data_IF_917295576725
#
_entry.id   IF_917295576725
#
_cell.length_a   1.000
_cell.length_b   1.000
_cell.length_c   1.000
_cell.angle_alpha   90.00
_cell.angle_beta   90.00
_cell.angle_gamma   90.00
#
_symmetry.space_group_name_H-M   'P 1'
#
loop_
_entity.id
_entity.type
_entity.pdbx_description
1 polymer ?
#
# COMPACT_ATOMS: atom_id res chain seq x y z
N UNK A 1 10.57 8.36 -49.22
CA UNK A 1 11.09 8.92 -48.18
C UNK A 1 11.01 7.98 -46.81
N UNK A 2 12.59 6.89 -46.57
CA UNK A 2 12.47 6.09 -45.55
C UNK A 2 13.35 6.86 -44.40
N UNK A 3 12.47 7.11 -43.33
CA UNK A 3 13.06 7.06 -41.82
C UNK A 3 13.31 6.38 -41.68
N UNK A 4 14.55 5.85 -41.44
CA UNK A 4 15.41 5.14 -41.15
C UNK A 4 15.62 5.96 -39.42
N UNK A 5 14.62 5.12 -38.37
CA UNK A 5 14.89 4.82 -36.91
C UNK A 5 16.32 4.20 -36.47
N UNK A 6 17.06 5.12 -36.02
CA UNK A 6 18.40 5.58 -35.26
C UNK A 6 18.16 4.86 -33.99
N UNK A 7 17.83 3.55 -33.85
CA UNK A 7 18.33 2.25 -32.68
C UNK A 7 19.72 2.31 -32.29
N UNK A 8 19.87 3.59 -31.13
CA UNK A 8 21.41 3.94 -30.30
C UNK A 8 21.06 2.42 -29.06
N UNK A 9 21.38 1.41 -29.56
CA UNK A 9 21.93 0.57 -28.76
C UNK A 9 23.01 1.21 -27.77
N UNK A 10 22.50 0.98 -26.68
CA UNK A 10 24.01 0.73 -25.83
C UNK A 10 24.94 0.01 -25.93
N UNK A 11 26.36 0.81 -26.35
CA UNK A 11 27.38 -0.08 -26.24
C UNK A 11 27.27 -0.78 -25.16
N UNK A 12 27.24 -2.74 -26.29
CA UNK A 12 27.34 -3.43 -24.58
C UNK A 12 28.56 -3.70 -24.39
N UNK A 13 29.22 -3.52 -23.12
CA UNK A 13 30.19 -3.47 -22.14
C UNK A 13 30.97 -4.33 -22.87
N UNK A 14 32.51 -4.29 -23.52
CA UNK A 14 33.28 -4.88 -24.16
C UNK A 14 33.65 -6.02 -22.77
N UNK A 15 34.06 -7.07 -23.03
CA UNK A 15 34.33 -8.11 -21.74
C UNK A 15 35.67 -7.89 -21.72
N UNK A 16 36.62 -7.55 -20.59
CA UNK A 16 37.72 -7.37 -20.44
C UNK A 16 38.43 -8.86 -20.60
N UNK A 17 39.33 -8.63 -21.65
CA UNK A 17 40.94 -9.40 -22.27
C UNK A 17 41.15 -10.13 -21.11
N UNK A 18 41.43 -11.59 -20.93
CA UNK A 18 42.25 -12.03 -19.69
C UNK A 18 43.44 -11.26 -19.12
N UNK A 19 44.65 -10.37 -20.23
CA UNK A 19 45.34 -9.45 -19.77
C UNK A 19 45.24 -8.26 -19.65
N UNK A 20 44.24 -8.01 -19.50
CA UNK A 20 43.60 -6.74 -18.56
C UNK A 20 43.27 -7.42 -17.19
N UNK A 21 42.48 -8.36 -16.91
CA UNK A 21 42.22 -9.05 -15.99
C UNK A 21 43.49 -9.28 -15.07
N UNK A 22 44.64 -9.67 -15.76
CA UNK A 22 46.02 -10.50 -15.19
C UNK A 22 46.65 -9.27 -14.79
N UNK A 23 46.47 -7.96 -15.52
CA UNK A 23 46.99 -6.76 -14.81
C UNK A 23 46.09 -6.45 -13.93
N UNK A 24 45.05 -5.97 -13.93
CA UNK A 24 44.17 -5.36 -13.10
C UNK A 24 44.34 -6.06 -11.42
N UNK A 25 44.52 -7.88 -11.60
CA UNK A 25 44.83 -8.60 -10.33
C UNK A 25 46.23 -7.98 -10.16
N UNK A 26 47.37 -7.97 -10.62
CA UNK A 26 48.80 -7.85 -10.48
C UNK A 26 49.38 -6.48 -9.64
N UNK A 27 48.32 -5.64 -10.24
CA UNK A 27 48.29 -4.48 -9.76
C UNK A 27 47.38 -3.40 -8.43
N UNK A 28 46.40 -4.64 -8.07
CA UNK A 28 45.64 -4.69 -7.58
C UNK A 28 44.44 -3.78 -7.73
N UNK A 29 44.35 -3.23 -8.82
CA UNK A 29 43.20 -2.36 -9.41
C UNK A 29 42.16 -2.96 -9.68
N UNK A 30 40.65 -2.20 -9.40
CA UNK A 30 39.80 -2.42 -9.31
C UNK A 30 39.18 -2.97 -10.90
N UNK A 31 38.10 -4.12 -10.56
CA UNK A 31 37.64 -4.09 -12.01
C UNK A 31 36.64 -4.07 -11.90
N UNK A 32 35.84 -3.88 -13.02
CA UNK A 32 34.08 -3.28 -12.51
C UNK A 32 33.82 -4.02 -13.85
N UNK A 33 33.03 -4.78 -12.95
CA UNK A 33 31.83 -5.80 -13.97
C UNK A 33 30.38 -5.12 -13.45
N UNK A 34 29.70 -5.74 -15.44
CA UNK A 34 28.53 -5.59 -15.28
C UNK A 34 27.90 -6.24 -13.73
N UNK A 35 26.77 -5.57 -13.51
CA UNK A 35 26.13 -5.83 -12.10
C UNK A 35 24.59 -6.26 -12.34
N UNK A 36 24.15 -7.36 -13.16
CA UNK A 36 22.69 -7.38 -13.39
C UNK A 36 22.00 -7.88 -12.04
N UNK A 37 22.66 -8.28 -11.06
CA UNK A 37 21.74 -8.85 -10.03
C UNK A 37 21.56 -7.68 -8.50
N UNK A 38 22.52 -6.71 -8.68
CA UNK A 38 22.94 -5.39 -7.79
C UNK A 38 24.24 -6.69 -6.96
N UNK A 39 24.65 -7.54 -7.22
CA UNK A 39 25.80 -7.68 -5.90
C UNK A 39 27.23 -6.79 -6.16
N UNK A 40 26.91 -6.36 -7.30
CA UNK A 40 28.28 -5.00 -6.84
C UNK A 40 27.86 -3.55 -6.77
N UNK A 41 26.81 -3.34 -7.48
CA UNK A 41 26.18 -1.71 -7.07
C UNK A 41 25.99 -1.59 -5.76
N UNK A 42 26.98 -0.40 -5.58
CA UNK A 42 27.19 -0.09 -4.30
C UNK A 42 25.95 0.97 -4.24
N UNK A 43 25.05 0.71 -2.62
CA UNK A 43 23.98 0.64 -2.37
C UNK A 43 24.59 1.48 -0.93
N UNK A 44 25.00 2.57 -1.11
CA UNK A 44 26.19 3.29 0.23
C UNK A 44 24.46 4.41 1.23
N UNK A 45 23.76 4.61 0.61
CA UNK A 45 22.43 4.73 1.27
C UNK A 45 21.41 3.92 2.30
N UNK A 46 21.50 4.27 3.59
CA UNK A 46 20.62 3.34 3.97
C UNK A 46 19.42 4.10 5.22
N UNK A 47 18.30 3.65 5.30
CA UNK A 47 17.37 4.13 6.15
C UNK A 47 16.39 2.97 6.30
N UNK A 48 15.88 3.73 7.90
CA UNK A 48 14.64 2.52 8.19
C UNK A 48 13.26 2.90 8.34
N UNK A 49 12.80 2.61 7.77
CA UNK A 49 10.63 3.09 7.60
C UNK A 49 9.69 2.15 8.44
N UNK A 50 8.44 2.49 8.57
CA UNK A 50 7.71 1.77 9.24
C UNK A 50 6.38 1.90 8.89
N UNK A 51 6.09 2.06 7.05
CA UNK A 51 4.73 1.62 7.03
C UNK A 51 3.77 0.65 7.93
N UNK A 52 2.51 1.30 8.00
CA UNK A 52 1.76 0.78 8.86
C UNK A 52 2.32 0.19 10.09
N UNK A 53 3.51 0.23 10.75
CA UNK A 53 4.26 0.08 11.66
C UNK A 53 4.96 -0.97 11.49
N UNK A 54 5.47 -2.01 10.64
CA UNK A 54 6.09 -3.12 9.97
C UNK A 54 7.76 -2.44 9.53
N UNK A 55 8.62 -2.85 10.32
CA UNK A 55 9.97 -2.44 9.84
C UNK A 55 10.21 -2.64 8.21
N UNK A 56 10.76 -1.87 7.83
CA UNK A 56 11.44 -1.79 6.07
C UNK A 56 12.31 -0.87 6.15
N UNK A 57 13.85 -1.83 6.09
CA UNK A 57 14.95 -1.52 6.07
C UNK A 57 15.23 -1.58 4.24
N UNK A 58 15.47 0.31 3.75
CA UNK A 58 15.71 0.58 2.63
C UNK A 58 17.46 1.19 1.98
N UNK A 59 17.35 -0.09 1.42
CA UNK A 59 19.27 -0.03 1.01
C UNK A 59 19.19 1.00 -0.60
N UNK A 60 20.13 2.01 -0.93
CA UNK A 60 19.66 2.63 -2.26
C UNK A 60 20.95 3.36 -2.61
N UNK A 61 21.38 3.61 -3.83
CA UNK A 61 22.44 4.71 -4.14
C UNK A 61 21.64 6.27 -4.67
N UNK A 62 20.28 6.78 -3.84
CA UNK A 62 19.94 7.99 -4.54
C UNK A 62 19.34 8.50 -3.21
N UNK A 63 19.73 9.64 -3.21
CA UNK A 63 18.55 9.96 -2.12
C UNK A 63 17.23 10.71 -2.31
N UNK A 64 17.19 10.81 -3.32
CA UNK A 64 15.59 10.52 -3.87
C UNK A 64 14.28 9.49 -3.73
N UNK A 65 15.13 8.23 -3.32
CA UNK A 65 14.44 7.11 -3.23
C UNK A 65 13.86 7.30 -1.86
N UNK A 66 14.95 7.69 -0.46
CA UNK A 66 15.24 8.07 0.53
C UNK A 66 13.77 8.81 0.79
N UNK A 67 14.13 10.35 0.19
CA UNK A 67 12.89 11.15 0.02
C UNK A 67 11.35 10.46 -0.46
N UNK A 68 11.50 9.39 -1.26
CA UNK A 68 10.10 9.00 -1.70
C UNK A 68 9.48 8.49 -0.79
N UNK A 69 10.40 7.58 0.39
CA UNK A 69 10.26 6.78 0.97
C UNK A 69 9.70 7.47 2.19
N UNK A 70 10.29 8.38 1.89
CA UNK A 70 10.01 9.77 3.75
C UNK A 70 8.47 10.25 3.49
N UNK A 71 7.94 10.71 2.34
CA UNK A 71 7.00 10.97 2.04
C UNK A 71 5.65 10.42 2.25
N UNK A 72 5.96 9.00 1.77
CA UNK A 72 5.03 7.81 2.13
C UNK A 72 4.81 7.18 3.85
N UNK A 73 6.07 6.95 4.03
CA UNK A 73 5.98 6.45 5.37
C UNK A 73 6.71 7.54 6.52
N UNK A 74 7.38 8.20 6.49
CA UNK A 74 7.68 9.13 7.75
C UNK A 74 7.03 9.57 8.96
N UNK A 75 5.78 9.24 8.68
CA UNK A 75 4.55 9.57 9.52
C UNK A 75 4.63 8.44 10.32
N UNK A 76 5.07 7.35 10.11
CA UNK A 76 4.72 5.78 10.96
C UNK A 76 5.66 6.15 11.79
N UNK A 77 5.30 4.96 12.77
CA UNK A 77 6.57 5.03 13.98
C UNK A 77 6.83 3.10 14.29
N UNK A 78 7.46 2.41 14.31
CA UNK A 78 7.98 1.31 14.63
C UNK A 78 6.81 0.74 15.91
N UNK A 79 5.74 -0.16 15.60
CA UNK A 79 4.63 -0.95 16.45
C UNK A 79 4.66 -2.27 16.40
N UNK A 80 5.39 -2.63 15.62
CA UNK A 80 5.41 -4.53 15.36
C UNK A 80 6.67 -4.84 15.28
N UNK A 81 7.37 -5.48 16.21
CA UNK A 81 8.66 -5.95 16.44
C UNK A 81 8.63 -7.24 15.38
N UNK A 82 9.37 -7.05 13.82
CA UNK A 82 9.73 -8.32 13.48
C UNK A 82 10.86 -7.66 12.60
N UNK A 83 10.98 -8.97 12.32
CA UNK A 83 12.11 -8.63 11.18
C UNK A 83 12.07 -8.26 9.93
N UNK A 84 12.89 -6.73 9.49
CA UNK A 84 12.85 -5.82 8.49
C UNK A 84 12.76 -6.28 7.09
N UNK A 85 11.70 -6.14 6.71
CA UNK A 85 11.25 -6.04 5.02
C UNK A 85 12.99 -5.54 4.22
N UNK A 86 13.29 -6.20 3.69
CA UNK A 86 14.61 -5.63 2.70
C UNK A 86 14.50 -5.70 1.35
N UNK A 87 14.32 -4.09 1.48
CA UNK A 87 14.16 -3.47 0.48
C UNK A 87 15.80 -2.97 -0.80
N UNK A 88 16.21 -3.28 -1.67
CA UNK A 88 17.55 -2.68 -2.41
C UNK A 88 17.02 -1.92 -3.48
N UNK A 89 17.28 -0.73 -4.22
CA UNK A 89 16.73 -0.17 -4.52
C UNK A 89 18.26 0.56 -5.46
N UNK A 90 18.24 0.60 -6.64
CA UNK A 90 18.96 0.97 -7.60
C UNK A 90 18.47 1.81 -8.62
N UNK A 91 19.40 3.10 -8.55
CA UNK A 91 19.07 4.18 -9.93
C UNK A 91 20.07 4.11 -10.89
N UNK A 92 19.69 4.11 -11.42
CA UNK A 92 20.52 4.51 -12.55
C UNK A 92 20.34 5.90 -13.64
N UNK A 93 21.35 6.73 -13.93
CA UNK A 93 21.29 7.97 -14.47
C UNK A 93 20.45 7.97 -15.83
N UNK A 94 19.28 8.86 -15.97
CA UNK A 94 18.89 9.04 -17.05
C UNK A 94 18.35 10.61 -17.30
N UNK A 95 18.69 10.79 -18.34
CA UNK A 95 18.30 12.64 -18.36
C UNK A 95 16.39 12.37 -19.26
N UNK A 96 15.63 11.32 -19.39
CA UNK A 96 14.52 11.71 -19.75
C UNK A 96 13.58 12.27 -18.58
N UNK A 97 12.25 12.89 -19.23
CA UNK A 97 11.46 13.61 -18.46
C UNK A 97 9.92 12.72 -18.54
N UNK A 98 10.19 11.26 -19.41
CA UNK A 98 8.88 10.68 -19.66
C UNK A 98 9.27 9.75 -18.43
N UNK A 99 7.87 9.47 -17.68
CA UNK A 99 7.09 8.86 -16.54
C UNK A 99 6.91 7.43 -17.71
N UNK A 100 7.94 6.12 -17.25
CA UNK A 100 7.71 4.94 -17.53
C UNK A 100 6.50 4.56 -17.47
N UNK A 101 5.91 3.46 -18.48
CA UNK A 101 5.06 2.59 -18.39
C UNK A 101 4.21 1.99 -17.24
N UNK A 102 2.93 1.99 -17.29
CA UNK A 102 2.50 1.22 -16.12
C UNK A 102 3.45 -0.32 -15.62
N UNK A 103 3.87 -0.43 -14.89
CA UNK A 103 4.13 -2.20 -14.57
C UNK A 103 3.07 -3.15 -14.65
N UNK A 104 3.42 -4.46 -15.23
CA UNK A 104 2.69 -5.55 -15.71
C UNK A 104 3.10 -6.28 -14.08
N UNK A 105 1.87 -6.30 -13.14
CA UNK A 105 2.74 -7.19 -12.14
C UNK A 105 2.22 -8.94 -12.00
N UNK A 106 3.05 -9.46 -12.07
CA UNK A 106 3.05 -11.27 -12.08
C UNK A 106 3.67 -11.51 -11.29
N UNK A 107 2.94 -12.59 -10.31
CA UNK A 107 3.01 -13.41 -9.76
C UNK A 107 3.70 -15.06 -9.80
N UNK A 108 4.28 -15.97 -8.99
CA UNK A 108 4.36 -17.44 -9.42
C UNK A 108 5.12 -17.88 -7.93
N UNK A 109 5.01 -18.18 -7.52
CA UNK A 109 4.85 -18.74 -6.25
C UNK A 109 5.48 -17.63 -5.14
N UNK A 110 6.13 -17.75 -4.53
CA UNK A 110 6.63 -17.28 -3.62
C UNK A 110 7.46 -15.67 -4.75
N UNK A 111 7.09 -16.02 -5.81
CA UNK A 111 7.89 -14.50 -6.41
C UNK A 111 6.98 -13.74 -7.10
N UNK A 112 7.23 -12.24 -7.26
CA UNK A 112 6.39 -11.14 -7.41
C UNK A 112 7.13 -10.44 -8.53
N UNK A 113 6.89 -10.05 -9.64
CA UNK A 113 7.37 -9.37 -10.53
C UNK A 113 6.69 -8.10 -10.78
N UNK A 114 7.33 -6.71 -10.72
CA UNK A 114 6.27 -5.51 -11.25
C UNK A 114 7.57 -5.22 -12.46
N UNK A 115 7.64 -5.19 -13.70
CA UNK A 115 7.77 -4.82 -14.87
C UNK A 115 7.68 -3.60 -15.68
N UNK A 116 7.83 -2.61 -15.97
CA UNK A 116 7.39 -1.05 -16.24
C UNK A 116 8.27 -1.42 -17.83
N UNK A 117 9.47 -1.71 -17.93
CA UNK A 117 9.95 -1.89 -18.77
C UNK A 117 11.91 -2.36 -18.58
N UNK A 118 12.62 -2.69 -19.68
CA UNK A 118 13.68 -2.85 -18.95
C UNK A 118 15.09 -2.79 -18.19
N UNK A 119 14.61 -1.40 -17.80
CA UNK A 119 15.19 -0.67 -16.58
C UNK A 119 14.52 -0.18 -15.67
N UNK A 120 13.43 -0.12 -15.45
CA UNK A 120 12.42 -0.08 -14.38
C UNK A 120 11.39 -1.22 -14.29
N UNK A 121 12.01 -1.83 -13.34
CA UNK A 121 10.95 -3.07 -12.71
C UNK A 121 11.66 -3.48 -10.98
N UNK A 122 10.94 -4.57 -10.61
CA UNK A 122 11.22 -5.09 -9.22
C UNK A 122 11.28 -6.28 -9.05
N UNK A 123 11.79 -7.01 -8.73
CA UNK A 123 11.36 -8.66 -8.32
C UNK A 123 11.60 -8.88 -6.55
N UNK A 124 10.59 -9.21 -5.91
CA UNK A 124 10.47 -9.44 -4.88
C UNK A 124 10.10 -10.87 -4.48
N UNK A 125 10.99 -11.65 -3.37
CA UNK A 125 10.87 -12.40 -2.85
C UNK A 125 9.66 -12.45 -1.79
N UNK A 126 8.35 -13.03 -1.21
CA UNK A 126 7.71 -12.56 -0.48
C UNK A 126 8.03 -14.20 0.49
N UNK A 127 8.67 -15.19 0.39
CA UNK A 127 9.24 -15.62 1.75
C UNK A 127 10.15 -15.51 2.64
N UNK A 128 11.38 -14.74 1.78
CA UNK A 128 12.47 -14.24 2.28
C UNK A 128 12.69 -12.84 2.92
N UNK A 129 11.10 -11.74 2.51
CA UNK A 129 10.68 -11.13 2.99
C UNK A 129 11.90 -9.97 1.86
N UNK A 130 12.16 -10.13 0.96
CA UNK A 130 13.25 -9.43 0.24
C UNK A 130 12.83 -9.24 -1.26
N UNK A 131 13.22 -7.48 -1.90
CA UNK A 131 12.96 -7.00 -3.37
C UNK A 131 13.93 -6.59 -3.66
N UNK A 132 14.23 -6.20 -4.74
CA UNK A 132 15.53 -5.51 -5.10
C UNK A 132 14.16 -4.96 -6.57
N UNK A 133 14.83 -3.50 -6.63
CA UNK A 133 14.17 -2.87 -7.69
C UNK A 133 15.44 -2.17 -8.51
N UNK A 134 15.25 -1.96 -9.42
CA UNK A 134 15.84 -1.50 -10.84
C UNK A 134 15.20 -0.18 -11.30
N UNK A 135 15.50 1.17 -11.06
CA UNK A 135 14.63 2.55 -11.52
C UNK A 135 15.95 3.51 -11.99
N UNK A 136 15.15 3.91 -13.20
CA UNK A 136 16.03 4.99 -13.31
C UNK A 136 15.78 6.28 -12.74
N UNK A 137 16.60 7.63 -12.99
CA UNK A 137 16.11 8.40 -12.52
C UNK A 137 14.71 9.25 -12.65
N UNK A 138 14.08 9.09 -14.07
CA UNK A 138 13.15 9.51 -14.96
C UNK A 138 12.18 8.94 -13.87
N UNK A 139 11.93 7.26 -13.31
CA UNK A 139 10.91 7.00 -12.42
C UNK A 139 10.49 7.64 -11.36
N UNK A 140 11.79 7.43 -10.25
CA UNK A 140 12.04 8.36 -9.41
C UNK A 140 11.26 9.65 -9.38
N UNK A 141 11.94 10.61 -10.56
CA UNK A 141 11.49 11.98 -10.52
C UNK A 141 10.00 11.97 -10.92
N UNK A 142 9.04 10.57 -11.20
CA UNK A 142 7.46 10.65 -11.74
C UNK A 142 7.45 9.90 -9.81
N UNK A 143 7.32 10.74 -9.04
CA UNK A 143 7.18 10.44 -7.30
C UNK A 143 5.95 9.53 -7.05
N UNK A 144 5.06 10.21 -7.45
CA UNK A 144 3.92 8.93 -6.71
C UNK A 144 3.56 7.59 -7.76
N UNK A 145 4.23 7.61 -9.29
CA UNK A 145 4.54 6.60 -10.07
C UNK A 145 5.45 5.75 -9.15
N UNK A 146 6.80 6.13 -8.69
CA UNK A 146 7.78 5.67 -7.98
C UNK A 146 7.24 4.49 -6.95
N UNK A 147 6.68 5.53 -6.17
CA UNK A 147 6.06 5.36 -4.50
C UNK A 147 5.25 4.01 -4.67
N UNK A 148 3.88 4.16 -5.44
CA UNK A 148 2.77 3.35 -5.93
C UNK A 148 3.20 1.92 -6.13
N UNK A 149 4.16 2.05 -7.06
CA UNK A 149 4.54 1.10 -8.11
C UNK A 149 5.61 0.17 -7.59
N UNK A 150 6.22 0.61 -6.94
CA UNK A 150 7.68 -0.01 -6.35
C UNK A 150 7.74 0.09 -5.34
N UNK A 151 7.63 1.41 -4.60
CA UNK A 151 8.16 1.15 -2.95
C UNK A 151 6.62 0.68 -2.40
N UNK A 152 4.97 0.99 -2.36
CA UNK A 152 4.54 0.37 -1.91
C UNK A 152 4.24 -1.10 -2.07
N UNK A 153 4.20 -0.98 -3.10
CA UNK A 153 3.11 -2.52 -3.67
C UNK A 153 4.37 -3.49 -3.32
N UNK A 154 5.61 -3.23 -2.96
CA UNK A 154 6.78 -4.39 -3.03
C UNK A 154 6.91 -4.50 -1.21
N UNK A 155 6.85 -3.57 -0.10
CA UNK A 155 6.61 -3.22 0.93
C UNK A 155 4.91 -3.82 1.35
N UNK A 156 4.37 -3.29 0.83
CA UNK A 156 2.91 -4.11 1.49
C UNK A 156 2.31 -5.31 0.95
N UNK A 157 3.33 -5.89 -0.52
CA UNK A 157 2.87 -7.17 -0.68
C UNK A 157 3.61 -7.66 -0.36
N UNK A 158 4.48 -7.61 0.74
CA UNK A 158 5.84 -8.74 1.81
C UNK A 158 4.68 -8.63 3.27
N UNK A 159 4.46 -7.37 3.36
CA UNK A 159 3.59 -7.17 4.88
C UNK A 159 2.43 -7.99 4.53
N UNK A 160 1.48 -8.30 3.43
CA UNK A 160 0.55 -8.45 3.79
C UNK A 160 0.65 -10.55 3.32
N UNK A 161 1.73 -10.86 3.00
CA UNK A 161 2.51 -12.24 2.67
C UNK A 161 2.72 -13.03 4.19
N UNK A 162 3.55 -12.23 5.15
CA UNK A 162 4.12 -12.31 6.11
C UNK A 162 3.31 -12.39 7.59
N UNK A 163 2.79 -10.97 7.40
CA UNK A 163 2.46 -10.27 9.00
C UNK A 163 1.21 -9.75 8.94
N UNK A 164 0.13 -9.73 7.81
CA UNK A 164 -1.21 -9.26 8.06
C UNK A 164 -2.24 -9.68 7.00
N UNK A 165 -3.03 -9.79 7.09
CA UNK A 165 -4.28 -10.23 6.05
C UNK A 165 -4.94 -8.75 5.78
N UNK A 166 -4.45 -8.15 4.17
CA UNK A 166 -5.52 -7.69 3.64
C UNK A 166 -6.60 -7.82 3.59
N UNK A 167 -7.49 -6.11 3.81
CA UNK A 167 -8.78 -6.45 3.99
C UNK A 167 -9.33 -5.24 3.32
N UNK A 168 -9.94 -4.80 2.07
CA UNK A 168 -10.65 -4.26 1.42
C UNK A 168 -11.50 -3.30 2.26
N UNK A 169 -11.14 -2.66 3.14
CA UNK A 169 -12.17 -2.27 4.51
C UNK A 169 -11.69 -0.67 4.73
N UNK A 170 -12.53 0.35 4.79
CA UNK A 170 -12.56 1.28 6.02
C UNK A 170 -12.15 0.97 7.68
N UNK A 171 -11.47 1.14 8.04
CA UNK A 171 -11.72 1.56 9.80
C UNK A 171 -11.70 2.80 10.26
N UNK A 172 -12.81 2.87 11.88
CA UNK A 172 -12.59 4.37 12.43
C UNK A 172 -12.89 3.20 13.89
N UNK A 173 -12.80 4.31 14.90
CA UNK A 173 -12.77 3.51 16.05
C UNK A 173 -13.58 4.88 17.27
N UNK A 174 -14.27 4.47 17.79
CA UNK A 174 -15.12 4.80 19.12
C UNK A 174 -14.81 4.38 20.34
N UNK A 175 -14.61 5.31 21.24
CA UNK A 175 -14.55 5.03 22.72
C UNK A 175 -13.68 2.77 22.57
N UNK A 176 -12.49 2.99 21.63
CA UNK A 176 -11.53 2.34 21.37
C UNK A 176 -12.07 1.02 21.08
N UNK A 177 -13.47 1.00 20.36
CA UNK A 177 -14.23 0.33 19.94
C UNK A 177 -14.10 0.24 18.07
N UNK A 178 -12.74 -0.98 17.35
CA UNK A 178 -13.59 -0.59 15.63
C UNK A 178 -14.06 -1.13 15.44
N UNK A 179 -14.64 -0.33 14.21
CA UNK A 179 -15.77 -0.57 12.96
C UNK A 179 -15.14 -0.94 11.78
N UNK A 180 -15.07 -2.23 11.27
CA UNK A 180 -14.75 -2.32 9.51
C UNK A 180 -15.71 -1.71 8.88
N UNK A 181 -15.59 -0.95 7.86
CA UNK A 181 -16.63 -0.26 6.97
C UNK A 181 -16.35 -1.56 5.64
N UNK A 182 -16.90 -2.05 5.25
CA UNK A 182 -16.83 -3.10 4.27
C UNK A 182 -18.02 -2.67 3.27
N UNK A 183 -17.60 -3.09 1.77
CA UNK A 183 -18.44 -2.67 0.61
C UNK A 183 -17.55 -2.72 -0.62
N UNK A 184 -18.71 -2.40 -1.53
CA UNK A 184 -18.50 -2.46 -2.90
C UNK A 184 -17.54 -1.22 -2.81
N UNK A 185 -16.79 -1.07 -4.46
CA UNK A 185 -16.40 0.14 -4.94
C UNK A 185 -16.98 1.13 -5.12
N UNK A 186 -17.52 2.70 -4.57
CA UNK A 186 -18.39 3.57 -4.25
C UNK A 186 -19.35 3.17 -3.35
N UNK A 187 -19.86 2.25 -2.46
CA UNK A 187 -20.34 1.90 -1.30
C UNK A 187 -20.36 3.48 -0.11
N UNK A 188 -19.27 3.73 -0.45
CA UNK A 188 -19.47 4.95 0.51
C UNK A 188 -17.80 5.12 1.52
N UNK A 189 -17.56 3.71 1.78
CA UNK A 189 -16.40 3.24 2.82
C UNK A 189 -15.49 4.81 2.92
N UNK A 190 -14.90 5.80 2.52
CA UNK A 190 -13.70 6.30 2.69
C UNK A 190 -14.84 8.04 3.25
N UNK A 191 -15.92 8.26 2.37
CA UNK A 191 -16.62 8.94 2.63
C UNK A 191 -17.54 8.84 4.47
N UNK A 192 -17.80 7.78 4.98
CA UNK A 192 -18.42 7.83 5.90
C UNK A 192 -17.08 7.46 6.70
N UNK A 193 -16.38 6.92 6.66
CA UNK A 193 -14.97 7.01 7.55
C UNK A 193 -14.40 8.39 7.69
N UNK A 194 -14.35 9.00 6.91
CA UNK A 194 -14.23 10.42 6.96
C UNK A 194 -15.32 11.57 8.03
N UNK A 195 -16.49 11.33 7.50
CA UNK A 195 -17.96 11.87 8.62
C UNK A 195 -17.14 10.95 9.87
N UNK A 196 -17.37 10.01 9.88
CA UNK A 196 -16.83 9.70 11.68
C UNK A 196 -15.96 10.24 12.05
N UNK A 197 -14.69 10.55 11.57
CA UNK A 197 -14.09 11.30 12.04
C UNK A 197 -14.01 12.75 12.51
N UNK A 198 -14.73 13.05 11.46
CA UNK A 198 -15.60 14.91 11.77
C UNK A 198 -16.36 14.54 12.88
N UNK A 199 -17.31 13.63 13.31
CA UNK A 199 -18.31 13.18 14.76
C UNK A 199 -17.53 12.96 15.95
N UNK A 200 -15.87 12.95 15.48
CA UNK A 200 -15.32 12.86 17.30
C UNK A 200 -14.77 11.53 17.09
N UNK A 201 -14.57 10.59 16.35
CA UNK A 201 -14.23 8.90 16.10
C UNK A 201 -12.94 8.90 15.76
N UNK A 202 -11.62 8.12 15.93
CA UNK A 202 -10.62 7.96 15.95
C UNK A 202 -10.72 7.44 14.37
N UNK A 203 -10.18 7.91 13.29
CA UNK A 203 -9.42 7.88 11.91
C UNK A 203 -8.68 6.60 12.17
N UNK A 204 -8.67 5.51 11.26
CA UNK A 204 -7.82 4.42 11.25
C UNK A 204 -7.09 4.52 9.64
N UNK A 205 -8.53 4.34 8.96
CA UNK A 205 -7.69 4.12 7.26
C UNK A 205 -9.55 4.28 6.89
N UNK A 206 -9.09 4.48 5.51
CA UNK A 206 -10.54 4.46 4.87
C UNK A 206 -10.54 3.34 3.72
N UNK A 207 -9.88 2.90 2.91
CA UNK A 207 -9.61 1.86 2.18
C UNK A 207 -8.98 0.45 2.53
N UNK A 208 -7.77 0.58 2.94
CA UNK A 208 -6.97 -0.32 3.32
C UNK A 208 -6.70 -0.23 4.76
N UNK A 209 -7.54 -2.02 5.39
CA UNK A 209 -7.23 -2.64 6.75
C UNK A 209 -6.30 -3.65 6.53
N UNK A 210 -5.17 -3.59 7.22
CA UNK A 210 -4.74 -5.06 7.33
C UNK A 210 -5.05 -5.90 8.95
N UNK A 211 -5.53 -6.61 8.71
CA UNK A 211 -5.65 -7.63 10.30
C UNK A 211 -4.15 -8.41 10.59
N UNK A 212 -3.57 -8.06 11.29
CA UNK A 212 -2.37 -8.12 12.26
C UNK A 212 -2.04 -9.83 12.86
N UNK A 213 -1.23 -10.40 12.10
CA UNK A 213 -1.33 -12.27 12.52
C UNK A 213 -0.46 -12.22 13.70
N UNK A 214 -0.85 -12.90 14.41
CA UNK A 214 -0.06 -13.27 16.05
C UNK A 214 -0.66 -12.13 17.09
N UNK A 215 -1.28 -11.35 16.70
CA UNK A 215 -2.13 -9.84 17.32
C UNK A 215 -3.06 -10.43 18.21
N UNK A 216 -3.14 -9.84 19.56
CA UNK A 216 -4.96 -10.06 20.27
C UNK A 216 -5.66 -9.31 19.50
N UNK A 217 -7.05 -9.31 19.84
CA UNK A 217 -8.13 -9.04 19.86
C UNK A 217 -8.70 -8.55 18.74
N UNK A 218 -7.99 -8.94 17.16
CA UNK A 218 -8.15 -8.81 16.07
C UNK A 218 -7.60 -7.37 15.57
N UNK A 219 -6.32 -6.89 16.24
CA UNK A 219 -5.78 -5.63 15.44
C UNK A 219 -5.69 -5.59 14.17
N UNK A 220 -5.84 -4.57 13.89
CA UNK A 220 -5.74 -4.02 12.52
C UNK A 220 -5.07 -2.53 12.21
N UNK A 221 -4.08 -2.46 11.00
CA UNK A 221 -3.66 -1.18 10.75
C UNK A 221 -3.76 -0.62 9.92
N UNK A 222 -3.21 0.44 9.38
CA UNK A 222 -4.14 1.04 8.39
C UNK A 222 -3.41 2.45 8.26
N UNK A 223 -3.70 2.99 7.06
CA UNK A 223 -2.98 4.33 6.86
C UNK A 223 -3.77 5.07 7.50
N UNK A 224 -3.66 5.87 8.32
CA UNK A 224 -4.58 7.37 9.22
C UNK A 224 -3.79 8.47 8.89
N UNK A 225 -2.70 8.96 7.89
CA UNK A 225 -2.56 9.74 7.32
C UNK A 225 -3.05 10.21 5.72
N UNK A 226 -3.63 9.92 5.50
CA UNK A 226 -4.22 9.79 4.11
C UNK A 226 -5.42 9.41 4.11
N UNK A 227 -6.38 10.40 3.57
CA UNK A 227 -7.88 10.08 2.82
C UNK A 227 -8.15 9.66 1.27
N UNK A 228 -8.81 9.24 0.60
CA UNK A 228 -8.52 9.16 -0.81
C UNK A 228 -10.11 9.05 -1.71
N UNK A 229 -10.56 10.52 -1.78
CA UNK A 229 -11.93 10.66 -2.28
C UNK A 229 -11.91 10.06 -3.61
N UNK A 230 -13.23 9.92 -4.22
CA UNK A 230 -13.52 10.05 -5.94
C UNK A 230 -14.04 11.65 -5.91
N UNK A 231 -13.85 12.28 -7.20
CA UNK A 231 -14.66 13.91 -7.18
C UNK A 231 -15.36 14.32 -6.81
N UNK A 232 -16.33 13.29 -7.55
CA UNK A 232 -17.94 13.56 -6.45
C UNK A 232 -18.14 13.74 -4.93
N UNK A 233 -17.25 13.47 -4.15
CA UNK A 233 -17.32 13.38 -2.38
C UNK A 233 -16.78 15.53 -2.23
N UNK A 234 -16.60 16.48 -3.12
CA UNK A 234 -16.66 17.60 -3.33
C UNK A 234 -18.05 17.93 -2.64
N UNK A 235 -18.99 17.72 -3.02
CA UNK A 235 -20.37 18.09 -2.90
C UNK A 235 -20.90 18.09 -1.43
N UNK A 236 -20.03 16.50 -0.71
CA UNK A 236 -20.22 16.66 0.68
C UNK A 236 -19.29 16.84 1.56
N UNK A 237 -17.90 17.53 1.23
CA UNK A 237 -16.75 17.84 1.76
C UNK A 237 -16.04 19.27 0.97
N UNK A 238 -16.29 20.48 1.32
CA UNK A 238 -16.32 21.30 0.94
C UNK A 238 -14.53 21.93 0.88
N UNK A 239 -13.96 20.94 1.63
CA UNK A 239 -12.19 20.74 1.91
C UNK A 239 -11.90 20.43 0.76
N UNK A 240 -12.24 19.61 0.08
CA UNK A 240 -11.52 18.67 -0.85
C UNK A 240 -11.83 19.90 -2.67
N UNK A 241 -12.74 20.75 -2.46
CA UNK A 241 -13.04 21.96 -3.49
C UNK A 241 -11.52 22.63 -3.98
N UNK A 242 -11.20 22.25 -5.19
CA UNK A 242 -10.21 23.10 -6.16
C UNK A 242 -8.84 22.16 -5.76
N UNK A 243 -9.21 21.15 -5.05
CA UNK A 243 -7.65 19.89 -4.86
C UNK A 243 -7.30 19.44 -6.76
N UNK A 244 -6.06 19.20 -6.65
CA UNK A 244 -5.78 18.57 -8.09
C UNK A 244 -6.37 16.88 -7.56
N UNK A 245 -7.02 16.35 -8.82
CA UNK A 245 -7.34 14.65 -9.51
C UNK A 245 -6.46 14.33 -9.65
N UNK A 246 -5.78 13.45 -9.00
CA UNK A 246 -4.79 12.60 -9.31
C UNK A 246 -5.51 11.68 -10.30
N UNK A 247 -4.41 11.12 -10.70
CA UNK A 247 -5.14 9.60 -11.80
C UNK A 247 -3.53 8.38 -11.44
N UNK A 248 -3.99 7.36 -10.71
CA UNK A 248 -2.82 6.43 -10.39
C UNK A 248 -2.92 6.40 -12.15
N UNK A 249 -1.35 5.40 -12.51
CA UNK A 249 -0.95 5.18 -14.10
C UNK A 249 -1.68 4.00 -14.23
N UNK A 250 -2.26 3.90 -15.05
CA UNK A 250 -3.15 2.92 -15.66
C UNK A 250 -4.79 2.67 -15.48
N UNK A 251 -5.14 2.20 -15.19
CA UNK A 251 -6.63 1.92 -14.63
C UNK A 251 -7.06 2.59 -13.24
N UNK A 252 -5.99 3.33 -12.74
CA UNK A 252 -6.44 4.20 -11.56
C UNK A 252 -8.08 5.03 -11.55
N UNK A 253 -8.50 4.75 -10.96
CA UNK A 253 -9.92 5.60 -10.88
C UNK A 253 -9.14 7.07 -10.22
N UNK A 254 -9.83 8.25 -10.88
CA UNK A 254 -9.63 9.49 -10.48
C UNK A 254 -10.20 9.79 -8.75
N UNK A 255 -8.96 10.20 -8.05
CA UNK A 255 -8.50 10.67 -6.82
C UNK A 255 -8.83 11.57 -6.12
N UNK A 256 -8.89 12.50 -5.46
CA UNK A 256 -8.25 13.16 -4.68
C UNK A 256 -7.80 12.79 -3.26
N UNK A 257 -6.52 13.34 -3.57
CA UNK A 257 -5.74 12.40 -1.76
C UNK A 257 -5.75 13.80 -0.99
N UNK A 258 -5.85 13.23 0.16
CA UNK A 258 -6.42 14.39 1.37
C UNK A 258 -5.20 14.06 2.42
N UNK A 259 -4.02 14.62 2.59
CA UNK A 259 -3.35 14.31 4.09
C UNK A 259 -3.84 14.66 5.13
N UNK A 260 -4.03 13.79 5.88
CA UNK A 260 -4.51 13.89 7.41
C UNK A 260 -3.47 13.89 8.45
N UNK A 261 -2.80 15.28 8.66
CA UNK A 261 -1.38 15.77 9.56
C UNK A 261 -1.96 15.57 11.13
N UNK A 262 -0.87 14.82 11.95
CA UNK A 262 -1.50 15.34 13.35
C UNK A 262 -1.33 16.65 13.77
N UNK A 263 -2.35 16.82 14.71
CA UNK A 263 -2.66 18.17 14.86
C UNK A 263 -3.91 18.85 14.64
N UNK A 264 -4.82 18.13 13.21
CA UNK A 264 -5.80 18.64 12.90
C UNK A 264 -7.09 18.47 13.52
N UNK A 265 -8.14 19.12 13.55
CA UNK A 265 -9.85 18.50 14.21
C UNK A 265 -9.78 16.81 14.30
N UNK A 266 -9.08 16.51 13.61
CA UNK A 266 -9.47 14.92 13.53
C UNK A 266 -8.34 14.01 14.33
N UNK A 267 -8.76 12.77 14.99
CA UNK A 267 -7.74 11.92 15.48
C UNK A 267 -7.93 11.01 14.91
N UNK A 268 -6.13 10.88 14.51
CA UNK A 268 -5.97 9.01 14.38
C UNK A 268 -5.60 8.17 15.04
N UNK A 269 -5.38 7.06 14.60
CA UNK A 269 -4.42 5.98 14.58
C UNK A 269 -4.18 4.93 14.11
N UNK A 270 -2.64 4.72 13.99
CA UNK A 270 -2.78 3.55 13.08
C UNK A 270 -3.37 2.05 13.34
N UNK A 271 -3.86 2.22 14.58
CA UNK A 271 -4.66 0.59 14.67
C UNK A 271 -5.38 0.89 15.85
N UNK A 272 -6.13 -0.08 15.30
CA UNK A 272 -7.88 -0.26 16.22
C UNK A 272 -8.06 -1.65 16.47
N UNK A 273 -8.40 -2.25 17.40
CA UNK A 273 -9.03 -3.58 17.80
C UNK A 273 -10.63 -3.73 17.00
N UNK A 274 -10.76 -4.21 16.38
CA UNK A 274 -12.21 -4.89 15.34
C UNK A 274 -13.31 -5.34 16.77
N UNK A 275 -14.55 -4.48 16.72
CA UNK A 275 -15.02 -5.09 17.30
C UNK A 275 -16.51 -5.78 16.57
N UNK A 276 -16.70 -4.80 15.75
CA UNK A 276 -17.82 -4.76 14.19
C UNK A 276 -17.58 -4.94 13.29
N UNK A 277 -17.94 -5.16 11.91
CA UNK A 277 -17.60 -5.60 10.85
C UNK A 277 -19.67 -4.51 10.19
N UNK A 278 -19.54 -3.46 9.05
CA UNK A 278 -20.43 -3.07 8.90
C UNK A 278 -20.01 -3.19 7.50
N UNK A 279 -21.09 -3.70 6.82
CA UNK A 279 -21.27 -3.95 5.19
C UNK A 279 -22.43 -2.86 4.88
N UNK A 280 -21.70 -1.96 3.96
CA UNK A 280 -22.26 -0.57 3.63
C UNK A 280 -23.38 -0.55 2.39
N UNK A 281 -24.59 -0.25 2.27
CA UNK A 281 -25.35 -0.04 1.09
C UNK A 281 -26.03 1.59 0.91
N UNK A 282 -25.77 1.96 -0.10
CA UNK A 282 -26.37 3.09 -0.67
C UNK A 282 -27.38 3.05 -1.30
N UNK A 283 -28.21 4.05 -1.49
CA UNK A 283 -29.18 4.93 -2.33
C UNK A 283 -30.47 4.06 -2.07
N UNK A 284 -30.71 3.35 -0.99
CA UNK A 284 -32.09 2.51 -0.12
C UNK A 284 -33.41 3.36 -0.11
N UNK A 285 -33.99 3.15 -0.20
CA UNK A 285 -35.53 2.99 0.12
C UNK A 285 -35.57 3.58 1.88
N UNK A 286 -34.96 2.94 2.54
CA UNK A 286 -35.19 2.50 4.17
C UNK A 286 -33.63 2.62 4.72
N UNK A 287 -33.56 3.88 5.50
CA UNK A 287 -32.24 3.72 6.14
C UNK A 287 -32.47 2.56 7.65
N UNK A 288 -31.45 1.47 7.18
CA UNK A 288 -31.74 0.65 8.63
C UNK A 288 -30.19 -0.37 8.73
N UNK A 289 -30.17 -0.79 10.03
CA UNK A 289 -28.94 -1.48 10.60
C UNK A 289 -29.57 -3.07 10.84
N UNK A 290 -29.31 -3.63 10.17
CA UNK A 290 -29.88 -5.22 10.57
C UNK A 290 -28.06 -6.49 10.58
N UNK A 291 -28.27 -7.88 11.01
CA UNK A 291 -27.74 -8.57 10.84
C UNK A 291 -27.44 -8.54 9.64
N UNK A 292 -25.88 -9.27 9.26
CA UNK A 292 -25.27 -9.72 8.08
C UNK A 292 -24.98 -10.88 8.59
N UNK A 293 -25.37 -11.58 7.40
CA UNK A 293 -24.98 -13.36 7.50
C UNK A 293 -22.89 -13.32 6.98
N UNK A 294 -22.92 -14.34 7.72
CA UNK A 294 -21.08 -14.39 8.40
C UNK A 294 -20.85 -14.76 7.14
N UNK A 295 -21.88 -16.19 6.66
CA UNK A 295 -21.42 -16.88 5.15
C UNK A 295 -20.99 -15.81 4.44
N UNK A 296 -21.80 -14.83 3.88
CA UNK A 296 -21.54 -13.89 2.81
C UNK A 296 -20.29 -12.97 3.57
N UNK A 297 -20.39 -12.51 4.61
CA UNK A 297 -19.06 -12.08 4.62
C UNK A 297 -17.44 -12.76 4.22
N UNK A 298 -17.63 -14.20 5.08
CA UNK A 298 -16.30 -14.82 4.94
C UNK A 298 -16.11 -14.73 3.22
N UNK A 299 -17.12 -14.76 2.18
CA UNK A 299 -17.46 -14.75 0.90
C UNK A 299 -16.59 -13.82 0.74
N UNK A 300 -17.00 -12.22 1.16
CA UNK A 300 -16.42 -11.05 0.55
C UNK A 300 -14.76 -10.90 0.88
N UNK A 301 -14.63 -11.20 1.57
CA UNK A 301 -13.76 -11.03 2.52
C UNK A 301 -12.38 -11.64 1.88
N UNK A 302 -12.61 -13.27 1.69
CA UNK A 302 -12.05 -14.16 0.86
C UNK A 302 -11.61 -13.64 -0.85
N UNK A 303 -12.73 -13.63 -1.31
CA UNK A 303 -12.46 -12.87 -2.41
C UNK A 303 -11.23 -11.85 -2.77
N UNK A 304 -11.01 -10.28 -2.06
CA UNK A 304 -10.26 -9.69 -2.26
C UNK A 304 -8.58 -10.49 -1.94
N UNK A 305 -8.49 -11.46 -1.18
CA UNK A 305 -7.24 -11.53 -0.68
C UNK A 305 -6.94 -12.49 -2.13
N UNK A 306 -5.22 -11.67 -1.84
CA UNK A 306 -4.66 -12.57 -3.15
C UNK A 306 -3.12 -12.93 -2.44
N UNK A 307 -3.03 -14.15 -2.24
CA UNK A 307 -1.93 -14.92 -1.60
C UNK A 307 -1.23 -16.17 -2.15
N UNK A 308 -0.92 -16.93 -1.75
CA UNK A 308 -0.12 -17.94 -2.05
C UNK A 308 -0.94 -19.17 -1.84
N UNK A 309 -0.84 -20.58 -2.24
CA UNK A 309 -1.54 -21.54 -2.08
C UNK A 309 -0.97 -22.05 -0.28
N UNK A 310 0.12 -22.04 -0.06
CA UNK A 310 1.09 -22.47 1.04
C UNK A 310 -0.02 -21.31 2.39
N UNK A 311 -0.11 -20.26 1.96
CA UNK A 311 -0.21 -18.99 3.13
C UNK A 311 -2.32 -19.30 2.78
N UNK A 312 -2.77 -19.76 2.44
CA UNK A 312 -4.74 -19.71 2.23
C UNK A 312 -5.21 -19.94 3.53
N UNK A 313 -4.09 -21.18 3.94
CA UNK A 313 -4.74 -21.69 5.73
C UNK A 313 -4.81 -20.56 6.81
N UNK A 314 -3.13 -19.39 7.23
CA UNK A 314 -3.45 -18.79 8.10
C UNK A 314 -4.33 -17.59 6.97
N UNK A 315 -4.49 -17.28 6.36
CA UNK A 315 -5.41 -15.81 5.81
C UNK A 315 -7.24 -16.26 6.41
N UNK A 316 -7.05 -17.57 5.55
CA UNK A 316 -8.84 -17.86 6.12
C UNK A 316 -8.45 -18.25 7.80
N UNK A 317 -7.76 -18.62 8.39
CA UNK A 317 -8.06 -18.66 10.21
C UNK A 317 -8.31 -17.36 10.53
N UNK A 318 -7.03 -16.33 10.14
CA UNK A 318 -7.69 -14.89 10.41
C UNK A 318 -8.81 -14.02 10.30
N UNK A 319 -9.32 -14.67 8.69
CA UNK A 319 -10.49 -14.43 8.25
C UNK A 319 -11.86 -14.62 9.30
N UNK A 320 -11.50 -15.59 9.84
CA UNK A 320 -12.65 -16.96 10.28
C UNK A 320 -12.39 -16.48 11.81
N UNK A 321 -11.38 -16.05 12.90
CA UNK A 321 -11.61 -15.24 13.62
C UNK A 321 -11.66 -14.12 13.85
N UNK A 322 -11.61 -12.88 12.59
CA UNK A 322 -12.19 -11.97 12.69
C UNK A 322 -13.91 -11.80 12.56
N UNK A 323 -14.37 -13.01 11.77
CA UNK A 323 -15.84 -12.93 11.72
C UNK A 323 -16.37 -13.57 13.32
N UNK A 324 -15.63 -13.56 13.41
CA UNK A 324 -16.09 -14.14 15.20
C UNK A 324 -17.05 -12.69 15.90
N UNK A 325 -16.67 -11.44 15.44
CA UNK A 325 -17.69 -10.22 15.21
C UNK A 325 -18.87 -10.48 15.21
N UNK A 326 -19.63 -9.23 15.86
CA UNK A 326 -21.24 -9.33 15.39
C UNK A 326 -21.08 -8.05 14.27
N UNK A 327 -21.63 -9.12 12.75
CA UNK A 327 -21.52 -8.25 11.35
C UNK A 327 -22.91 -7.92 11.21
N UNK A 328 -23.28 -6.69 10.51
CA UNK A 328 -23.93 -6.13 10.30
C UNK A 328 -24.25 -5.25 8.37
N UNK A 329 -25.36 -4.93 8.75
CA UNK A 329 -25.46 -4.44 7.03
C UNK A 329 -26.22 -2.96 7.39
N UNK A 330 -25.37 -1.99 6.40
CA UNK A 330 -25.65 -0.60 7.51
C UNK A 330 -26.42 -0.31 5.87
N UNK A 331 -27.79 0.24 5.64
CA UNK A 331 -28.37 0.67 4.64
C UNK A 331 -28.91 2.46 5.00
N UNK A 332 -28.38 2.96 4.20
CA UNK A 332 -28.32 4.51 4.91
C UNK A 332 -28.19 5.30 3.21
N UNK A 333 -28.38 6.83 3.25
CA UNK A 333 -28.94 7.87 2.58
C UNK A 333 -28.20 9.18 3.41
N UNK A 334 -28.52 9.41 4.35
CA UNK A 334 -27.92 10.06 5.17
C UNK A 334 -26.21 9.93 5.75
N UNK A 335 -25.19 10.71 5.68
CA UNK A 335 -24.23 10.45 6.44
C UNK A 335 -24.22 10.56 7.57
N UNK A 336 -24.97 11.61 8.17
CA UNK A 336 -25.66 11.98 9.79
C UNK A 336 -26.50 10.49 10.46
N UNK A 337 -27.16 10.37 9.91
CA UNK A 337 -28.30 9.54 10.18
C UNK A 337 -27.05 7.80 10.50
N UNK A 338 -25.80 7.50 9.48
CA UNK A 338 -25.23 6.51 9.30
C UNK A 338 -24.10 6.63 10.78
N UNK A 339 -23.67 8.17 10.81
CA UNK A 339 -22.78 8.18 12.24
C UNK A 339 -23.58 7.67 13.01
N UNK A 340 -24.72 8.51 13.39
CA UNK A 340 -25.41 8.55 14.70
C UNK A 340 -25.55 7.05 14.99
N UNK A 341 -25.92 5.93 14.03
CA UNK A 341 -26.78 4.94 14.12
C UNK A 341 -25.20 4.24 14.01
N UNK A 342 -23.74 4.33 13.60
CA UNK A 342 -22.73 3.52 14.39
C UNK A 342 -22.75 3.90 15.41
N UNK A 343 -22.85 5.08 16.05
CA UNK A 343 -22.25 5.49 17.40
C UNK A 343 -23.14 5.01 18.66
N UNK A 344 -24.54 4.70 18.09
CA UNK A 344 -25.83 3.60 18.90
C UNK A 344 -25.20 1.81 19.04
N UNK A 345 -24.50 1.72 17.67
CA UNK A 345 -23.92 0.64 18.19
C UNK A 345 -22.87 0.55 18.79
N UNK A 346 -22.17 1.14 18.73
CA UNK A 346 -21.16 0.91 19.72
C UNK A 346 -21.54 0.97 20.88
N UNK A 347 -22.34 2.04 21.41
CA UNK A 347 -22.71 2.33 22.77
C UNK A 347 -23.76 1.26 23.07
N UNK A 348 -24.67 0.69 22.45
CA UNK A 348 -25.71 -0.37 23.03
C UNK A 348 -25.27 -1.90 22.59
N UNK A 349 -24.30 -1.99 21.21
CA UNK A 349 -24.04 -3.21 21.14
C UNK A 349 -25.39 -3.86 19.61
N UNK A 350 -26.01 -3.26 19.53
CA UNK A 350 -27.30 -3.35 18.55
C UNK A 350 -27.87 -2.23 17.86
#
# INVERSE_FOLDING_TARGET
MEQTEHEERTPAKELLTVEQLKRAWLWSEPVEFGDPILAHTRLDRHAMFYPLGFPVSVMTNSDAVLDAAREGWGWFTCRFDREPIRLKVAVTEDNSRVCPPTPVCRMRDHMVTNIADSENFAVTDLSSQFSTIWATEAAVRHRDYFRYFFLESTAMGCVSSAHATAIHAGCVALDDEGILLCGDSGAGKTTLSYACAHAGWTYVTDDGSYLVHGEADRLVTGNCHQARFRPSAEALFPQLRGREVMRRAGAGKPSIELPIKPGNAIRTSATANVRYMVFLERNVHKEELTPFPRVVGRMYLWQTIRCMPYETSRHLKAIDALLEVKTFELRYNSLEWAVERLKQLVREGR
#
